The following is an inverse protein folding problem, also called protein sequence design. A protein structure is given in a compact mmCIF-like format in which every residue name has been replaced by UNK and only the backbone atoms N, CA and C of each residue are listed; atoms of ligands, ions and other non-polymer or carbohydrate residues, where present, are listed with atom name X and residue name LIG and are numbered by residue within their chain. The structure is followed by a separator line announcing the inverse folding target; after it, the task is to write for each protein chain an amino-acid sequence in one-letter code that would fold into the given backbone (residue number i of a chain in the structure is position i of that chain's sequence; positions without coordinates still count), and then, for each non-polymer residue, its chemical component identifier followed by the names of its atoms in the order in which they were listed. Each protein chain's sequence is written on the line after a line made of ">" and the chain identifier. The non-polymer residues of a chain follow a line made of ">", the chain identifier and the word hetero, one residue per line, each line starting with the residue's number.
data_IF_321452330418
#
_entry.id   IF_321452330418
#
_cell.length_a   1.000
_cell.length_b   1.000
_cell.length_c   1.000
_cell.angle_alpha   90.00
_cell.angle_beta   90.00
_cell.angle_gamma   90.00
#
_symmetry.space_group_name_H-M   'P 1'
#
loop_
_entity.id
_entity.type
_entity.pdbx_description
1 polymer ?
#
# COMPACT_ATOMS: atom_id res chain seq x y z
N UNK A 1 20.83 6.59 -22.52
CA UNK A 1 20.69 5.54 -20.82
C UNK A 1 19.92 5.98 -20.56
N UNK A 2 19.43 5.71 -19.42
CA UNK A 2 17.55 5.73 -18.21
C UNK A 2 16.57 5.19 -18.56
N UNK A 3 16.15 4.96 -18.05
CA UNK A 3 14.85 3.95 -17.85
C UNK A 3 14.66 2.68 -17.97
N UNK A 4 15.11 1.51 -16.84
CA UNK A 4 14.92 0.27 -16.92
C UNK A 4 13.88 0.50 -15.69
N UNK A 5 12.14 -0.29 -15.98
CA UNK A 5 11.25 0.41 -15.20
C UNK A 5 11.62 -0.57 -13.49
N UNK A 6 11.82 -0.24 -12.73
CA UNK A 6 11.98 -1.22 -11.13
C UNK A 6 10.44 -0.93 -11.02
N UNK A 7 9.16 -1.38 -11.59
CA UNK A 7 8.18 -1.01 -11.17
C UNK A 7 7.64 -2.18 -9.82
N UNK A 8 7.00 -1.32 -9.00
CA UNK A 8 6.55 -1.43 -7.89
C UNK A 8 5.22 -2.31 -8.18
N UNK A 9 4.91 -3.29 -8.85
CA UNK A 9 3.61 -3.88 -9.32
C UNK A 9 2.89 -4.45 -7.53
N UNK A 10 1.61 -3.40 -7.21
CA UNK A 10 1.14 -3.85 -5.99
C UNK A 10 -0.04 -4.37 -6.94
N UNK A 11 -0.28 -6.08 -6.87
CA UNK A 11 -1.25 -6.66 -7.47
C UNK A 11 -2.50 -7.02 -6.39
N UNK A 12 -3.58 -6.45 -5.86
CA UNK A 12 -4.69 -6.44 -5.85
C UNK A 12 -5.54 -7.42 -6.96
N UNK A 13 -5.64 -8.45 -7.06
CA UNK A 13 -6.86 -9.29 -7.79
C UNK A 13 -8.22 -9.00 -6.49
N UNK A 14 -9.09 -8.75 -6.63
CA UNK A 14 -9.91 -9.73 -6.85
C UNK A 14 -11.26 -9.08 -6.97
N UNK A 15 -11.86 -9.24 -7.97
CA UNK A 15 -13.63 -8.99 -8.09
C UNK A 15 -14.49 -9.57 -7.38
N UNK A 16 -15.43 -8.61 -6.73
CA UNK A 16 -16.39 -9.15 -5.41
C UNK A 16 -16.53 -10.35 -4.78
N UNK A 17 -16.93 -10.14 -3.69
CA UNK A 17 -17.52 -10.95 -2.13
C UNK A 17 -15.80 -12.09 -1.74
N UNK A 18 -15.58 -11.97 -2.46
CA UNK A 18 -13.77 -12.89 -1.47
C UNK A 18 -12.57 -11.73 -1.11
N UNK A 19 -12.92 -10.50 -1.17
CA UNK A 19 -12.41 -9.16 -0.57
C UNK A 19 -11.59 -9.72 0.71
N UNK A 20 -12.61 -9.86 1.73
CA UNK A 20 -11.76 -10.37 2.96
C UNK A 20 -11.53 -11.32 3.81
N UNK A 21 -11.31 -12.62 3.04
CA UNK A 21 -10.86 -13.51 3.11
C UNK A 21 -9.21 -12.95 3.87
N UNK A 22 -8.86 -13.78 4.79
CA UNK A 22 -7.54 -13.68 5.50
C UNK A 22 -6.86 -13.86 4.57
N UNK A 23 -6.66 -15.20 4.10
CA UNK A 23 -6.21 -15.69 3.11
C UNK A 23 -5.66 -14.49 1.47
N UNK A 24 -6.81 -13.65 1.57
CA UNK A 24 -6.44 -12.30 0.31
C UNK A 24 -6.15 -11.16 0.41
N UNK A 25 -5.82 -11.11 1.90
CA UNK A 25 -4.71 -9.70 2.38
C UNK A 25 -3.32 -9.85 1.58
N UNK A 26 -3.29 -9.09 1.10
CA UNK A 26 -1.70 -8.11 1.05
C UNK A 26 -1.04 -8.10 2.26
N UNK A 27 -0.44 -9.19 3.08
CA UNK A 27 0.56 -8.33 4.10
C UNK A 27 2.14 -8.51 3.45
N UNK A 28 2.91 -8.31 2.35
CA UNK A 28 3.81 -8.32 1.85
C UNK A 28 4.31 -6.80 0.71
N UNK A 29 5.36 -6.10 1.33
CA UNK A 29 5.82 -5.28 0.41
C UNK A 29 6.48 -6.34 -0.91
N UNK A 30 6.01 -6.20 -1.80
CA UNK A 30 6.67 -7.02 -3.04
C UNK A 30 8.03 -6.28 -4.25
N UNK A 31 9.31 -6.67 -4.00
CA UNK A 31 9.88 -6.18 -5.09
C UNK A 31 10.23 -7.08 -6.41
N UNK A 32 10.16 -7.07 -7.27
CA UNK A 32 10.32 -7.96 -8.62
C UNK A 32 11.03 -7.30 -10.20
N UNK A 33 12.20 -8.09 -10.18
CA UNK A 33 13.04 -7.59 -11.37
C UNK A 33 12.88 -8.74 -12.37
N UNK A 34 11.70 -8.47 -13.30
CA UNK A 34 11.75 -9.21 -14.52
C UNK A 34 12.78 -9.29 -15.28
N UNK A 35 13.62 -8.76 -15.48
CA UNK A 35 14.76 -9.41 -15.92
C UNK A 35 16.09 -9.88 -15.27
N UNK A 36 16.10 -9.70 -14.30
CA UNK A 36 16.87 -10.37 -13.37
C UNK A 36 16.47 -11.90 -12.96
N UNK A 37 14.76 -11.91 -13.25
CA UNK A 37 14.34 -13.21 -12.68
C UNK A 37 14.01 -12.93 -10.86
N UNK A 38 14.44 -11.77 -10.29
CA UNK A 38 14.90 -12.25 -9.16
C UNK A 38 13.28 -11.44 -8.21
N UNK A 39 13.11 -11.56 -6.89
CA UNK A 39 11.60 -11.72 -6.15
C UNK A 39 13.03 -11.39 -4.45
N UNK A 40 12.05 -10.21 -4.09
CA UNK A 40 12.65 -9.61 -2.54
C UNK A 40 10.58 -9.79 -2.51
N UNK A 41 10.85 -9.60 -0.96
CA UNK A 41 9.47 -9.38 0.12
C UNK A 41 9.99 -9.15 1.21
N UNK A 42 9.26 -8.00 2.10
CA UNK A 42 9.22 -7.64 3.79
C UNK A 42 7.92 -7.59 3.75
N UNK A 43 7.57 -7.84 5.46
CA UNK A 43 6.35 -7.91 5.89
C UNK A 43 5.76 -7.04 5.96
N UNK A 44 4.27 -6.50 5.99
CA UNK A 44 3.68 -4.98 6.16
C UNK A 44 3.59 -5.08 7.86
N UNK A 45 3.83 -5.80 8.48
CA UNK A 45 4.16 -6.00 10.23
C UNK A 45 5.50 -5.31 10.51
N UNK A 46 6.31 -4.68 9.59
CA UNK A 46 7.48 -3.97 10.37
C UNK A 46 7.05 -2.13 9.89
N UNK A 47 5.62 -1.82 9.50
CA UNK A 47 5.49 -0.99 9.60
C UNK A 47 4.15 -0.44 10.73
N UNK A 48 3.75 0.73 11.40
CA UNK A 48 3.19 0.95 11.87
C UNK A 48 1.67 0.36 11.44
N UNK A 49 0.82 0.01 12.76
CA UNK A 49 -0.16 -0.54 12.41
C UNK A 49 -0.62 0.10 11.45
N UNK A 50 -1.32 1.52 11.48
CA UNK A 50 -2.45 2.26 10.59
C UNK A 50 -2.00 2.25 8.94
N UNK A 51 -0.35 2.37 8.77
CA UNK A 51 -0.11 1.82 7.34
C UNK A 51 0.03 0.35 6.87
N UNK A 52 0.23 -0.36 8.29
CA UNK A 52 0.15 -2.20 7.63
C UNK A 52 -1.41 -2.46 7.41
N UNK A 53 -2.43 -1.70 7.78
CA UNK A 53 -4.03 -1.99 8.00
C UNK A 53 -4.14 -1.47 6.93
N UNK A 54 -3.91 -0.17 6.01
CA UNK A 54 -4.09 0.62 4.85
C UNK A 54 -3.64 -0.21 4.01
N UNK A 55 -2.41 -0.47 4.24
CA UNK A 55 -1.67 -1.37 2.59
C UNK A 55 -2.34 -2.65 2.16
N UNK A 56 -2.61 -3.10 3.98
CA UNK A 56 -3.66 -4.70 3.37
C UNK A 56 -4.70 -4.41 2.77
N UNK A 57 -5.70 -3.07 2.32
CA UNK A 57 -6.22 -3.41 1.75
C UNK A 57 -7.06 -3.55 0.60
N UNK A 58 -8.13 -3.04 0.15
CA UNK A 58 -8.71 -3.41 -1.01
C UNK A 58 -8.86 -2.37 -1.89
N UNK A 59 -9.18 -2.31 -3.59
CA UNK A 59 -9.78 -1.04 -4.19
C UNK A 59 -8.79 0.69 -3.65
N UNK A 60 -7.63 0.53 -3.14
CA UNK A 60 -6.81 1.45 -2.36
C UNK A 60 -6.62 2.69 -3.99
N UNK A 61 -7.11 3.71 -3.99
CA UNK A 61 -6.72 4.65 -5.07
C UNK A 61 -5.36 4.98 -5.03
N UNK A 62 -4.47 4.67 -6.80
CA UNK A 62 -2.81 5.64 -6.26
C UNK A 62 -2.76 6.12 -7.66
N UNK A 63 -1.15 7.10 -7.57
CA UNK A 63 -0.75 8.00 -8.37
C UNK A 63 0.27 8.07 -7.79
N UNK A 64 1.41 7.88 -9.31
CA UNK A 64 2.52 7.68 -9.24
C UNK A 64 3.42 9.34 -9.72
N UNK A 65 3.86 10.30 -8.60
CA UNK A 65 4.41 11.07 -9.22
C UNK A 65 6.19 11.05 -9.29
N UNK A 66 7.32 11.23 -9.83
CA UNK A 66 8.71 11.05 -10.07
C UNK A 66 9.31 9.68 -9.03
N UNK A 67 9.37 9.98 -7.60
CA UNK A 67 9.86 8.88 -7.13
C UNK A 67 8.77 8.67 -5.88
N UNK A 68 7.60 9.30 -5.78
CA UNK A 68 6.46 8.92 -4.74
C UNK A 68 5.52 8.58 -5.61
N UNK A 69 5.13 6.95 -4.81
CA UNK A 69 3.83 6.83 -4.98
C UNK A 69 2.51 7.19 -3.91
N UNK A 70 1.85 7.49 -4.12
CA UNK A 70 0.64 8.68 -3.32
C UNK A 70 -0.15 7.12 -3.56
N UNK A 71 -1.06 7.05 -2.18
CA UNK A 71 -2.04 5.77 -1.93
C UNK A 71 -2.97 6.56 -1.19
N UNK A 72 -4.35 6.61 -1.60
CA UNK A 72 -5.46 7.19 -0.92
C UNK A 72 -6.50 5.94 -0.50
N UNK A 73 -7.42 6.24 0.40
CA UNK A 73 -8.45 5.34 0.37
C UNK A 73 -8.53 3.81 0.74
N UNK A 74 -8.62 2.55 0.53
CA UNK A 74 -8.94 1.21 0.52
C UNK A 74 -10.05 1.20 1.43
N UNK A 75 -10.08 0.09 1.27
CA UNK A 75 -11.56 -1.08 2.08
C UNK A 75 -10.97 -1.90 2.27
N UNK A 76 -11.47 -1.75 3.87
CA UNK A 76 -10.47 -3.27 4.84
C UNK A 76 -10.89 -3.35 6.16
N UNK A 77 -10.50 -4.08 6.79
CA UNK A 77 -9.77 -4.71 8.79
C UNK A 77 -9.46 -3.97 9.26
N UNK A 78 -9.61 -3.01 10.55
CA UNK A 78 -8.70 -2.40 11.51
C UNK A 78 -8.95 -3.81 12.29
N UNK A 79 -7.69 -3.45 13.44
CA UNK A 79 -7.73 -4.56 14.35
C UNK A 79 -9.04 -4.52 15.25
N UNK A 80 -9.83 -3.41 15.17
CA UNK A 80 -11.48 -3.95 15.84
C UNK A 80 -12.04 -4.78 15.15
N UNK A 81 -11.54 -5.42 14.26
CA UNK A 81 -12.65 -6.06 12.98
C UNK A 81 -13.80 -5.64 12.61
N UNK A 82 -13.35 -4.17 12.20
CA UNK A 82 -14.61 -3.22 12.40
C UNK A 82 -14.35 -3.24 10.43
N UNK A 83 -15.00 -3.12 9.54
CA UNK A 83 -15.09 -2.34 7.95
C UNK A 83 -14.67 -0.99 7.94
N UNK A 84 -13.69 -0.81 7.25
CA UNK A 84 -13.71 0.67 7.26
C UNK A 84 -12.90 1.36 5.97
N UNK A 85 -13.65 2.18 5.37
CA UNK A 85 -12.49 2.96 4.28
C UNK A 85 -11.43 3.96 5.19
N UNK A 86 -10.37 3.44 4.90
CA UNK A 86 -9.11 4.03 5.57
C UNK A 86 -8.97 6.11 4.94
N UNK A 87 -8.95 6.89 5.84
CA UNK A 87 -9.16 7.82 5.74
C UNK A 87 -7.55 8.47 4.87
N UNK A 88 -6.35 7.85 4.97
CA UNK A 88 -5.03 8.60 5.28
C UNK A 88 -5.46 8.31 3.95
N UNK A 89 -4.27 9.21 3.83
CA UNK A 89 -3.34 9.53 2.16
C UNK A 89 -1.88 9.13 2.69
N UNK A 90 -1.42 8.59 2.12
CA UNK A 90 -0.04 7.92 2.43
C UNK A 90 0.99 7.86 1.23
N UNK A 91 2.41 8.20 1.59
CA UNK A 91 3.15 8.66 0.06
C UNK A 91 4.52 7.99 -0.10
N UNK A 92 4.70 6.93 -0.23
CA UNK A 92 5.82 6.16 -0.32
C UNK A 92 7.01 6.54 -1.51
N UNK A 93 8.22 6.55 -0.79
CA UNK A 93 9.05 6.91 -1.88
C UNK A 93 10.05 5.56 -1.98
N UNK A 94 9.12 5.09 -3.75
CA UNK A 94 9.56 4.34 -4.40
C UNK A 94 10.96 3.88 -4.39
N UNK A 95 11.77 4.26 -4.69
CA UNK A 95 13.57 3.29 -5.07
C UNK A 95 14.38 3.60 -3.67
N UNK A 96 13.62 4.18 -2.59
CA UNK A 96 14.27 3.98 -1.11
C UNK A 96 13.35 2.57 -0.48
N UNK A 97 12.40 2.51 -1.17
CA UNK A 97 12.02 1.33 -0.46
C UNK A 97 12.19 -0.02 -0.81
N UNK A 98 12.26 0.15 -2.39
CA UNK A 98 12.84 -0.82 -3.19
C UNK A 98 14.36 -1.41 -2.97
N UNK A 99 15.17 -0.36 -2.20
CA UNK A 99 16.35 -0.59 -1.66
C UNK A 99 16.27 -1.21 -0.52
N UNK A 100 15.45 -0.38 0.17
CA UNK A 100 15.63 -1.52 1.68
C UNK A 100 15.21 -2.38 1.35
N UNK A 101 14.15 -3.12 0.56
CA UNK A 101 13.40 -4.46 1.15
C UNK A 101 14.88 -5.59 -0.04
N UNK A 102 15.42 -4.72 -1.05
CA UNK A 102 16.76 -5.61 -1.58
C UNK A 102 17.65 -6.09 -0.22
N UNK A 103 17.88 -5.07 0.19
CA UNK A 103 19.04 -5.51 1.22
C UNK A 103 18.68 -5.58 2.25
N UNK A 104 17.53 -5.83 2.90
CA UNK A 104 16.74 -6.22 4.08
C UNK A 104 17.18 -4.90 5.09
N UNK A 105 16.97 -3.87 4.95
CA UNK A 105 17.27 -2.75 5.96
C UNK A 105 15.48 -2.23 6.05
N UNK A 106 15.37 -1.51 6.94
CA UNK A 106 14.45 -0.85 7.78
C UNK A 106 13.98 0.02 6.38
N UNK A 107 12.59 0.01 6.00
CA UNK A 107 11.98 1.01 5.10
C UNK A 107 11.07 1.78 5.75
N UNK A 108 10.80 1.84 7.08
CA UNK A 108 9.93 2.61 7.92
C UNK A 108 9.94 4.25 7.48
N UNK A 109 10.95 4.71 7.43
CA UNK A 109 10.98 6.10 7.16
C UNK A 109 10.79 6.51 5.63
N UNK A 110 10.84 5.42 5.01
CA UNK A 110 10.28 5.51 3.29
C UNK A 110 8.39 5.90 3.14
N UNK A 111 8.00 6.03 4.30
CA UNK A 111 6.08 6.37 4.28
C UNK A 111 6.14 7.23 5.04
N UNK A 112 4.94 8.01 4.39
CA UNK A 112 4.38 9.04 5.31
C UNK A 112 2.91 8.49 5.00
N UNK A 113 2.10 9.41 6.19
CA UNK A 113 1.08 8.98 6.11
C UNK A 113 0.47 10.65 7.07
N UNK A 114 -0.25 11.13 6.05
CA UNK A 114 -1.09 11.88 6.40
C UNK A 114 -2.96 11.34 6.87
N UNK A 115 -3.14 11.84 8.11
CA UNK A 115 -4.59 11.36 8.80
C UNK A 115 -5.60 12.53 8.53
N UNK A 116 -5.52 13.92 8.11
CA UNK A 116 -6.00 14.89 7.83
C UNK A 116 -6.90 15.06 6.52
N UNK A 117 -6.23 13.99 5.74
CA UNK A 117 -7.21 13.88 3.80
C UNK A 117 -8.66 12.81 4.67
N UNK A 118 -9.79 13.86 4.59
CA UNK A 118 -10.72 12.88 4.90
C UNK A 118 -10.77 12.18 3.29
N UNK A 119 -10.85 11.03 2.93
CA UNK A 119 -11.08 10.95 1.70
C UNK A 119 -12.56 11.14 1.57
N UNK A 120 -13.44 11.96 0.75
CA UNK A 120 -14.59 12.65 0.99
C UNK A 120 -15.56 11.72 1.85
N UNK A 121 -15.40 11.95 3.38
CA UNK A 121 -16.60 11.31 3.99
C UNK A 121 -18.28 12.32 3.95
N UNK A 122 -17.88 12.92 2.96
CA UNK A 122 -19.42 13.98 3.07
C UNK A 122 -19.81 13.59 1.27
N UNK A 123 -20.27 12.78 1.62
CA UNK A 123 -21.57 12.44 0.61
C UNK A 123 -23.00 11.68 1.07
N UNK A 124 -23.98 12.29 1.24
CA UNK A 124 -24.88 11.66 2.44
C UNK A 124 -24.71 12.33 3.56
N UNK A 125 -25.11 13.69 3.76
CA UNK A 125 -26.02 13.97 4.83
C UNK A 125 -27.02 15.06 4.23
N UNK A 126 -28.24 14.00 3.55
CA UNK A 126 -29.18 14.68 3.40
C UNK A 126 -30.27 15.26 4.91
N UNK A 127 -30.60 16.33 5.12
CA UNK A 127 -31.07 17.12 5.63
C UNK A 127 -32.81 15.89 6.18
#
# INVERSE_FOLDING_TARGET
>A
MVNHWRKIRWFAPQTTLAAFDIAGHNNQLIVVDPVAQQKWSAPLSSLPIGLQEQLSSTNMEFFQEGDYLYLAGGYGCNTSADHITYPNLSAVKVPDVINAVINSTSFTSNFRADNRYNVCRYWWVSQ
#
